data_IF_734985936684
#
_entry.id   IF_734985936684
#
_cell.length_a   1.000
_cell.length_b   1.000
_cell.length_c   1.000
_cell.angle_alpha   90.00
_cell.angle_beta   90.00
_cell.angle_gamma   90.00
#
_symmetry.space_group_name_H-M   'P 1'
#
loop_
_entity.id
_entity.type
_entity.pdbx_description
1 polymer ?
#
# COMPACT_ATOMS: atom_id res chain seq x y z
N UNK A 1 24.15 -6.46 -10.69
CA UNK A 1 23.21 -7.16 -11.73
C UNK A 1 22.85 -6.70 -13.35
N UNK A 2 22.98 -7.11 -13.93
CA UNK A 2 23.00 -6.40 -15.64
C UNK A 2 21.31 -5.89 -16.19
N UNK A 3 21.63 -4.79 -17.02
CA UNK A 3 20.67 -4.60 -17.58
C UNK A 3 19.87 -5.71 -18.31
N UNK A 4 20.37 -6.63 -18.96
CA UNK A 4 19.96 -7.73 -19.41
C UNK A 4 19.19 -8.54 -18.87
N UNK A 5 19.25 -8.83 -17.49
CA UNK A 5 18.26 -9.53 -16.78
C UNK A 5 17.42 -9.10 -16.57
N UNK A 6 17.58 -7.63 -15.62
CA UNK A 6 16.28 -6.42 -15.44
C UNK A 6 15.23 -6.35 -16.38
N UNK A 7 15.82 -6.34 -17.95
CA UNK A 7 14.78 -6.45 -19.14
C UNK A 7 14.02 -7.99 -19.49
N UNK A 8 14.47 -8.85 -18.88
CA UNK A 8 14.01 -10.46 -19.04
C UNK A 8 12.89 -10.43 -17.80
N UNK A 9 13.39 -9.93 -16.69
CA UNK A 9 12.32 -9.96 -15.47
C UNK A 9 11.45 -8.85 -16.15
N UNK A 10 10.85 -8.24 -16.75
CA UNK A 10 10.35 -7.32 -16.72
C UNK A 10 9.64 -8.35 -18.02
N UNK A 11 10.12 -8.63 -18.90
CA UNK A 11 9.44 -9.21 -20.04
C UNK A 11 8.38 -10.62 -19.12
N UNK A 12 9.03 -11.15 -18.75
CA UNK A 12 8.28 -12.15 -18.15
C UNK A 12 7.06 -12.15 -16.86
N UNK A 13 7.41 -10.79 -16.19
CA UNK A 13 6.54 -10.05 -15.86
C UNK A 13 5.13 -9.55 -16.51
N UNK A 14 5.62 -9.30 -17.34
CA UNK A 14 4.31 -8.21 -17.94
C UNK A 14 3.58 -9.23 -19.17
N UNK A 15 4.63 -10.53 -19.13
CA UNK A 15 3.36 -11.95 -19.41
C UNK A 15 2.14 -12.10 -18.50
N UNK A 16 2.49 -11.95 -16.88
CA UNK A 16 1.74 -12.13 -16.15
C UNK A 16 0.54 -10.81 -15.70
N UNK A 17 0.91 -9.93 -15.60
CA UNK A 17 0.72 -8.49 -15.38
C UNK A 17 -0.74 -8.54 -15.89
N UNK A 18 -1.64 -8.60 -16.99
CA UNK A 18 -2.90 -8.81 -17.64
C UNK A 18 -3.81 -9.83 -16.42
N UNK A 19 -3.12 -10.80 -16.15
CA UNK A 19 -3.83 -11.75 -15.26
C UNK A 19 -3.53 -11.11 -13.31
N UNK A 20 -2.68 -10.19 -13.07
CA UNK A 20 -2.74 -9.28 -12.03
C UNK A 20 -3.42 -8.46 -12.08
N UNK A 21 -3.24 -7.75 -13.00
CA UNK A 21 -4.42 -6.74 -13.14
C UNK A 21 -6.36 -7.08 -12.44
N UNK A 22 -6.04 -8.15 -13.55
CA UNK A 22 -7.65 -8.83 -13.24
C UNK A 22 -7.73 -9.22 -12.08
N UNK A 23 -6.78 -10.03 -11.24
CA UNK A 23 -7.51 -10.32 -9.73
C UNK A 23 -7.24 -8.98 -9.15
N UNK A 24 -6.11 -8.11 -9.18
CA UNK A 24 -6.60 -6.73 -8.25
C UNK A 24 -7.93 -5.67 -8.89
N UNK A 25 -8.39 -6.16 -9.90
CA UNK A 25 -9.81 -5.17 -10.67
C UNK A 25 -10.93 -6.00 -9.44
N UNK A 26 -11.03 -7.18 -9.14
CA UNK A 26 -11.58 -7.75 -8.29
C UNK A 26 -11.93 -6.80 -6.77
N UNK A 27 -10.90 -6.27 -6.54
CA UNK A 27 -11.05 -6.18 -5.39
C UNK A 27 -11.33 -4.55 -5.19
N UNK A 28 -11.62 -3.85 -6.48
CA UNK A 28 -11.61 -2.50 -6.41
C UNK A 28 -11.01 -1.65 -7.38
N UNK A 29 -11.04 -0.30 -7.75
CA UNK A 29 -10.02 0.59 -8.69
C UNK A 29 -9.18 0.30 -8.33
N UNK A 30 -8.21 0.28 -9.96
CA UNK A 30 -7.07 -0.10 -10.24
C UNK A 30 -6.58 0.89 -10.51
N UNK A 31 -5.50 1.96 -10.52
CA UNK A 31 -4.70 3.11 -11.10
C UNK A 31 -3.05 2.57 -11.55
N UNK A 32 -2.83 2.87 -12.09
CA UNK A 32 -1.22 2.74 -13.18
C UNK A 32 -0.43 3.81 -13.20
N UNK A 33 0.35 4.13 -11.47
CA UNK A 33 1.08 5.54 -11.61
C UNK A 33 2.21 5.23 -11.31
N UNK A 34 3.10 4.36 -12.53
CA UNK A 34 4.22 3.73 -12.74
C UNK A 34 4.76 4.69 -13.72
N UNK A 35 3.90 5.55 -15.02
CA UNK A 35 4.13 6.71 -15.43
C UNK A 35 4.48 7.79 -14.69
N UNK A 36 3.67 8.19 -13.26
CA UNK A 36 4.23 8.82 -12.59
C UNK A 36 5.40 9.30 -11.54
N UNK A 37 5.75 8.14 -11.71
CA UNK A 37 7.15 8.01 -10.56
C UNK A 37 8.01 8.19 -11.73
N UNK A 38 9.33 9.21 -11.55
CA UNK A 38 10.24 9.61 -12.04
C UNK A 38 11.52 8.63 -12.60
N UNK A 39 11.93 8.17 -13.53
CA UNK A 39 12.71 7.20 -13.26
C UNK A 39 13.83 6.99 -12.74
N UNK A 40 14.55 8.01 -12.67
CA UNK A 40 15.51 8.31 -11.42
C UNK A 40 14.99 8.26 -9.90
N UNK A 41 13.69 8.37 -9.92
CA UNK A 41 12.77 7.77 -8.45
C UNK A 41 12.67 6.43 -8.05
N UNK A 42 12.45 5.54 -9.67
CA UNK A 42 12.39 4.08 -9.40
C UNK A 42 13.47 3.40 -8.81
N UNK A 43 14.63 4.16 -8.27
CA UNK A 43 15.37 3.50 -7.53
C UNK A 43 15.54 4.01 -6.27
N UNK A 44 14.51 4.80 -5.86
CA UNK A 44 14.54 5.12 -4.49
C UNK A 44 13.07 4.67 -4.43
N UNK A 45 12.89 4.12 -2.31
CA UNK A 45 11.54 3.88 -2.10
C UNK A 45 10.80 5.17 -2.20
N UNK A 46 9.43 5.22 -2.56
CA UNK A 46 8.96 6.30 -2.61
C UNK A 46 8.86 7.14 -1.11
N UNK A 47 8.83 6.16 -0.36
CA UNK A 47 8.34 6.05 1.42
C UNK A 47 9.61 6.75 2.20
N UNK A 48 11.00 6.03 2.12
CA UNK A 48 11.68 6.42 3.07
C UNK A 48 12.71 6.77 2.55
N UNK A 49 13.29 6.79 1.35
CA UNK A 49 14.37 7.74 0.68
C UNK A 49 15.73 6.97 1.19
N UNK A 50 15.85 5.81 1.04
CA UNK A 50 16.77 4.53 1.55
C UNK A 50 17.45 4.07 0.03
N UNK A 51 18.67 3.97 -0.37
CA UNK A 51 18.65 3.48 -1.39
C UNK A 51 19.22 1.78 -1.05
N UNK A 52 17.78 1.62 -1.98
CA UNK A 52 17.16 0.30 -2.89
C UNK A 52 18.62 -0.40 -3.39
N UNK A 53 18.23 -1.68 -2.84
CA UNK A 53 19.47 -2.82 -3.70
C UNK A 53 18.97 -2.65 -5.30
N UNK A 54 20.07 -2.82 -6.09
CA UNK A 54 19.18 -3.50 -7.37
C UNK A 54 18.51 -4.06 -8.28
N UNK A 55 17.97 -4.86 -6.78
CA UNK A 55 16.96 -5.89 -6.70
C UNK A 55 15.56 -5.98 -6.46
N UNK A 56 15.39 -4.15 -5.59
CA UNK A 56 14.52 -3.70 -5.29
C UNK A 56 13.81 -2.36 -6.02
N UNK A 57 14.30 -2.43 -7.26
CA UNK A 57 13.66 -0.95 -8.07
C UNK A 57 12.70 -1.74 -8.33
N UNK A 58 11.71 -0.40 -8.66
CA UNK A 58 10.24 -0.77 -8.72
C UNK A 58 10.40 -1.13 -10.32
N UNK A 59 9.18 -2.03 -10.26
CA UNK A 59 8.93 -2.65 -12.40
C UNK A 59 7.55 -1.73 -12.32
N UNK A 60 6.71 -1.77 -11.58
CA UNK A 60 5.39 -1.46 -11.33
C UNK A 60 4.69 -0.60 -10.14
N UNK A 61 4.12 0.22 -9.96
CA UNK A 61 3.38 0.93 -8.81
C UNK A 61 1.93 0.79 -9.40
N UNK A 62 0.80 0.69 -8.25
CA UNK A 62 -0.56 1.10 -8.51
C UNK A 62 -0.51 1.30 -7.35
N UNK A 63 -2.25 1.93 -7.68
CA UNK A 63 -2.58 2.58 -6.35
C UNK A 63 -4.25 1.97 -6.83
N UNK A 64 -4.99 1.50 -5.65
CA UNK A 64 -6.29 0.51 -5.59
C UNK A 64 -6.72 0.80 -4.43
N UNK A 65 -7.91 1.31 -4.70
CA UNK A 65 -9.14 1.56 -4.28
C UNK A 65 -9.92 0.61 -3.87
N UNK A 66 -9.83 -0.08 -2.78
CA UNK A 66 -10.31 -1.17 -2.14
C UNK A 66 -11.89 -0.92 -1.57
N UNK A 67 -13.05 -1.57 -2.27
CA UNK A 67 -14.30 -1.08 -2.38
C UNK A 67 -14.34 0.35 -2.57
N UNK A 68 -14.39 0.64 -3.96
CA UNK A 68 -14.29 2.23 -3.65
C UNK A 68 -15.95 3.03 -3.30
N UNK A 69 -16.69 2.14 -3.66
CA UNK A 69 -18.56 2.43 -3.21
C UNK A 69 -18.84 2.66 -1.65
N UNK A 70 -17.61 2.12 -0.61
CA UNK A 70 -18.54 1.75 0.57
C UNK A 70 -16.58 2.65 1.08
N UNK A 71 -15.39 2.54 1.10
CA UNK A 71 -14.27 3.30 1.38
C UNK A 71 -13.92 4.01 1.22
N UNK A 72 -14.45 4.68 -0.04
CA UNK A 72 -13.78 5.36 -0.66
C UNK A 72 -12.27 6.12 -0.86
N UNK A 73 -11.80 7.39 -0.42
CA UNK A 73 -10.73 7.10 -0.06
C UNK A 73 -9.74 6.77 0.98
N UNK A 74 -10.44 6.33 2.12
CA UNK A 74 -10.13 5.05 3.05
C UNK A 74 -9.38 3.96 2.36
N UNK A 75 -10.15 3.41 1.35
CA UNK A 75 -9.66 2.12 0.84
C UNK A 75 -8.45 2.29 -0.69
N UNK A 76 -7.87 3.23 0.06
CA UNK A 76 -7.07 3.92 -1.06
C UNK A 76 -5.27 3.00 -0.39
N UNK A 77 -5.10 2.21 -1.19
CA UNK A 77 -3.65 1.66 -1.15
C UNK A 77 -2.94 1.24 -1.96
N UNK A 78 -1.48 1.55 -1.96
CA UNK A 78 -0.31 1.42 -2.95
C UNK A 78 0.22 -0.01 -2.52
N UNK A 79 0.45 -0.17 -4.06
CA UNK A 79 0.78 -1.88 -4.50
C UNK A 79 2.28 -1.34 -5.22
N UNK A 80 3.01 -1.99 -4.77
CA UNK A 80 4.40 -1.92 -5.74
C UNK A 80 4.88 -3.48 -6.08
N UNK A 81 5.37 -3.35 -6.88
CA UNK A 81 6.10 -4.57 -7.80
C UNK A 81 7.27 -4.47 -7.70
N UNK A 82 8.58 -5.33 -7.69
CA UNK A 82 9.81 -5.43 -7.56
C UNK A 82 10.40 -5.87 -8.58
N UNK A 83 11.63 -5.92 -8.86
CA UNK A 83 12.62 -6.33 -10.08
C UNK A 83 13.01 -7.97 -9.24
N UNK A 84 13.04 -7.99 -7.97
CA UNK A 84 13.09 -9.52 -7.95
C UNK A 84 12.08 -10.08 -7.21
N UNK A 85 10.97 -9.84 -8.08
CA UNK A 85 9.27 -10.69 -8.04
C UNK A 85 8.34 -10.52 -6.69
N UNK A 86 9.45 -9.55 -6.20
CA UNK A 86 8.21 -9.13 -4.82
C UNK A 86 7.38 -8.50 -4.78
N UNK A 87 6.52 -8.25 -3.79
CA UNK A 87 5.48 -7.10 -4.08
C UNK A 87 5.20 -6.65 -2.38
N UNK A 88 5.37 -5.00 -2.62
CA UNK A 88 4.79 -4.70 -1.38
C UNK A 88 2.89 -3.70 -1.16
N UNK A 89 2.92 -3.49 -0.17
CA UNK A 89 1.91 -3.13 0.45
C UNK A 89 1.56 -2.14 1.27
N UNK A 90 1.03 -0.76 1.08
CA UNK A 90 1.08 0.15 2.19
C UNK A 90 -0.01 0.96 2.10
N UNK A 91 -0.10 1.55 2.90
CA UNK A 91 -1.17 3.29 2.81
C UNK A 91 -0.34 4.09 3.90
N UNK A 92 0.77 4.72 2.73
CA UNK A 92 1.47 5.70 3.51
C UNK A 92 1.24 7.06 2.83
N UNK A 93 0.46 7.03 1.23
CA UNK A 93 -0.02 8.41 0.89
C UNK A 93 -1.60 9.39 1.30
N UNK A 94 -2.11 7.92 1.61
CA UNK A 94 -3.33 8.81 2.22
C UNK A 94 -3.81 7.54 2.97
N UNK A 95 -3.05 8.32 4.38
CA UNK A 95 -2.90 8.11 5.93
C UNK A 95 -4.09 8.11 6.55
N UNK A 96 -4.47 7.56 7.86
CA UNK A 96 -5.73 7.25 8.38
C UNK A 96 -5.47 8.60 9.47
N UNK A 97 -6.60 9.41 9.33
CA UNK A 97 -6.74 10.30 10.68
C UNK A 97 -7.37 10.45 11.26
N UNK A 98 -7.27 10.40 12.59
CA UNK A 98 -7.81 10.39 13.85
C UNK A 98 -8.19 11.54 14.66
N UNK A 99 -9.34 12.01 15.72
CA UNK A 99 -9.22 12.92 16.25
C UNK A 99 -9.43 12.83 17.61
N UNK A 100 -9.19 11.37 18.29
CA UNK A 100 -9.43 11.30 20.12
C UNK A 100 -9.01 9.85 20.14
N UNK A 101 -8.70 9.50 21.68
CA UNK A 101 -7.79 8.49 21.94
C UNK A 101 -8.51 7.18 21.87
N UNK A 102 -9.97 7.15 22.11
CA UNK A 102 -10.77 6.42 22.11
C UNK A 102 -10.71 5.09 20.40
N UNK A 103 -10.94 6.16 19.75
CA UNK A 103 -11.10 5.71 18.19
C UNK A 103 -9.84 4.93 17.69
N UNK A 104 -8.30 5.91 18.58
CA UNK A 104 -7.36 5.36 17.85
C UNK A 104 -6.80 3.80 19.13
N UNK A 105 -7.17 3.64 20.14
CA UNK A 105 -7.29 2.50 20.44
C UNK A 105 -8.10 1.37 19.55
N UNK A 106 -9.22 1.93 19.39
CA UNK A 106 -10.28 1.28 18.42
C UNK A 106 -9.62 0.46 17.05
N UNK A 107 -8.44 1.28 16.48
CA UNK A 107 -7.58 1.25 15.47
C UNK A 107 -6.61 0.26 15.78
N UNK A 108 -5.74 0.52 16.87
CA UNK A 108 -4.87 -0.34 17.37
C UNK A 108 -5.60 -1.66 17.49
N UNK A 109 -6.39 -2.15 18.11
CA UNK A 109 -7.51 -3.31 18.30
C UNK A 109 -7.69 -4.02 16.76
N UNK A 110 -8.53 -3.11 15.80
CA UNK A 110 -8.06 -3.85 14.56
C UNK A 110 -7.34 -4.19 13.63
N UNK A 111 -6.06 -3.86 14.22
CA UNK A 111 -5.09 -4.53 13.34
C UNK A 111 -4.24 -4.95 14.59
N UNK A 112 -4.47 -5.29 16.02
CA UNK A 112 -4.03 -6.53 15.90
C UNK A 112 -4.10 -8.06 15.69
N UNK A 113 -3.06 -8.86 15.66
CA UNK A 113 -2.98 -10.09 14.79
C UNK A 113 -2.98 -10.04 13.37
N UNK A 114 -3.27 -8.75 12.64
CA UNK A 114 -3.20 -8.51 11.41
C UNK A 114 -1.41 -8.49 10.63
N UNK A 115 -0.99 -8.92 9.85
CA UNK A 115 0.34 -8.63 9.55
C UNK A 115 0.59 -7.20 9.29
N UNK A 116 -0.29 -6.30 9.50
CA UNK A 116 -0.07 -5.04 9.10
C UNK A 116 0.21 -4.39 10.41
N UNK A 117 1.88 -3.82 10.55
CA UNK A 117 2.29 -2.65 11.58
C UNK A 117 1.32 -1.41 11.23
N UNK A 118 1.51 -0.53 12.12
CA UNK A 118 0.90 0.54 12.19
C UNK A 118 1.95 1.25 12.76
N UNK A 119 2.07 2.94 11.95
CA UNK A 119 3.23 4.00 12.21
C UNK A 119 2.11 4.79 12.95
N UNK A 120 2.23 5.77 14.20
CA UNK A 120 1.75 6.55 14.32
C UNK A 120 2.40 7.84 15.03
N UNK A 121 1.68 9.00 14.24
CA UNK A 121 2.26 10.63 14.33
C UNK A 121 1.21 10.83 14.84
N UNK A 122 2.01 11.63 16.31
CA UNK A 122 0.71 13.05 16.98
C UNK A 122 1.03 14.51 15.93
N UNK A 123 0.05 14.80 15.49
CA UNK A 123 0.01 16.26 15.08
C UNK A 123 0.09 16.98 15.47
N UNK A 124 1.07 17.86 15.86
CA UNK A 124 0.86 18.76 16.73
C UNK A 124 0.24 20.48 16.59
N UNK A 125 0.59 20.72 15.06
CA UNK A 125 -0.13 22.08 14.84
C UNK A 125 -1.46 22.18 14.83
N UNK A 126 -2.24 21.46 15.60
CA UNK A 126 -3.53 21.62 16.13
C UNK A 126 -4.32 21.89 16.74
N UNK A 127 -5.17 22.33 17.68
CA UNK A 127 -5.60 22.62 18.80
C UNK A 127 -5.95 21.50 19.68
N UNK A 128 -6.88 20.25 18.89
CA UNK A 128 -7.06 19.05 19.34
C UNK A 128 -6.33 18.12 19.12
N UNK A 129 -6.36 16.89 19.48
CA UNK A 129 -5.88 15.66 19.35
C UNK A 129 -6.02 15.25 18.37
N UNK A 130 -4.62 15.08 17.23
CA UNK A 130 -4.58 14.55 15.81
C UNK A 130 -3.76 13.75 15.64
N UNK A 131 -4.65 12.78 15.32
CA UNK A 131 -3.20 11.36 15.24
C UNK A 131 -3.45 11.19 13.43
N UNK A 132 -1.79 11.21 12.69
CA UNK A 132 -1.76 10.74 11.26
C UNK A 132 -1.19 9.08 11.59
N UNK A 133 -1.98 7.96 11.29
CA UNK A 133 -1.74 6.89 11.18
C UNK A 133 -1.81 6.16 10.06
N UNK A 134 -0.18 5.92 9.55
CA UNK A 134 -0.01 4.94 8.39
C UNK A 134 0.36 3.37 8.56
N UNK A 135 0.33 2.48 7.48
CA UNK A 135 0.25 1.05 7.07
C UNK A 135 1.79 1.63 6.84
N UNK A 136 2.85 1.50 6.60
CA UNK A 136 4.33 1.03 6.22
C UNK A 136 4.47 -0.25 5.30
N UNK A 137 5.13 0.09 4.19
CA UNK A 137 4.96 -0.80 3.89
C UNK A 137 5.56 -2.43 3.95
N UNK A 138 5.04 -3.24 3.74
CA UNK A 138 4.93 -5.04 3.68
C UNK A 138 5.82 -5.53 2.70
N UNK A 139 6.42 -6.13 2.51
CA UNK A 139 6.82 -7.32 1.38
C UNK A 139 6.03 -8.89 1.84
N UNK A 140 5.67 -9.23 0.51
CA UNK A 140 5.50 -10.56 0.21
C UNK A 140 5.92 -11.20 -1.05
N UNK A 141 6.48 -12.48 -1.04
CA UNK A 141 6.97 -12.83 -2.23
C UNK A 141 6.11 -13.62 -3.07
N UNK A 142 5.32 -14.22 -2.88
CA UNK A 142 4.03 -14.34 -3.67
C UNK A 142 2.74 -13.65 -3.70
N UNK A 143 2.10 -13.50 -5.84
CA UNK A 143 1.25 -12.69 -5.40
C UNK A 143 -0.16 -13.02 -4.51
N UNK A 144 -0.55 -14.27 -5.10
CA UNK A 144 -1.79 -15.11 -3.70
C UNK A 144 -1.59 -14.44 -2.31
N UNK A 145 -0.35 -14.26 -1.72
CA UNK A 145 -0.62 -13.86 -0.32
C UNK A 145 -0.56 -12.20 -0.50
N UNK A 146 -0.21 -11.62 -1.32
CA UNK A 146 -0.22 -10.04 -1.80
C UNK A 146 -2.22 -10.23 -1.75
N UNK A 147 -2.79 -10.69 -2.31
CA UNK A 147 -4.47 -10.56 -2.49
C UNK A 147 -5.04 -11.26 -1.34
N UNK A 148 -4.42 -12.20 -0.55
CA UNK A 148 -4.94 -12.71 0.80
C UNK A 148 -4.53 -11.20 2.08
N UNK A 149 -3.56 -10.72 1.94
CA UNK A 149 -3.25 -9.44 2.47
C UNK A 149 -4.31 -8.31 2.22
N UNK A 150 -4.81 -7.53 1.16
CA UNK A 150 -5.78 -6.70 0.54
C UNK A 150 -6.72 -7.54 1.05
N UNK A 151 -7.28 -8.65 0.79
CA UNK A 151 -8.41 -9.06 1.45
C UNK A 151 -8.72 -9.02 3.46
N UNK A 152 -7.37 -8.81 4.19
CA UNK A 152 -7.03 -8.66 5.66
C UNK A 152 -7.56 -7.31 5.43
N UNK A 153 -6.57 -6.38 4.55
CA UNK A 153 -6.61 -5.20 4.85
C UNK A 153 -8.25 -4.35 4.46
N UNK A 154 -8.44 -5.03 3.79
CA UNK A 154 -10.22 -4.23 2.87
C UNK A 154 -11.15 -4.43 4.55
N UNK A 155 -10.95 -5.81 5.29
CA UNK A 155 -11.97 -6.19 6.39
C UNK A 155 -11.35 -5.12 7.29
N UNK A 156 -10.10 -4.87 7.69
CA UNK A 156 -9.85 -3.82 8.71
C UNK A 156 -10.33 -2.34 8.07
N UNK A 157 -9.78 -2.02 7.43
CA UNK A 157 -10.26 -0.62 6.36
C UNK A 157 -12.00 -0.68 7.13
N UNK A 158 -12.68 -1.40 6.55
CA UNK A 158 -14.51 -1.52 7.08
C UNK A 158 -14.72 -1.22 8.11
N UNK A 159 -14.02 -2.10 9.06
CA UNK A 159 -13.93 -1.97 10.74
C UNK A 159 -14.01 -0.63 11.19
N UNK A 160 -12.53 -0.46 10.58
CA UNK A 160 -11.84 1.29 11.27
C UNK A 160 -13.37 1.90 10.68
N UNK A 161 -13.99 2.01 9.26
CA UNK A 161 -14.42 3.26 8.91
C UNK A 161 -16.27 3.10 10.08
N UNK A 162 -16.58 2.22 10.75
CA UNK A 162 -17.46 2.43 12.09
C UNK A 162 -17.41 3.52 12.65
N UNK A 163 -15.96 3.62 13.12
CA UNK A 163 -15.21 4.00 14.12
C UNK A 163 -14.34 5.09 13.85
N UNK A 164 -14.42 5.84 12.42
CA UNK A 164 -13.83 7.04 12.23
C UNK A 164 -14.71 8.19 11.00
N UNK A 165 -15.05 8.66 11.68
CA UNK A 165 -15.57 9.98 10.50
C UNK A 165 -14.52 10.53 9.61
N UNK A 166 -14.47 10.47 8.55
CA UNK A 166 -13.42 10.51 7.66
C UNK A 166 -14.27 11.94 7.25
N UNK A 167 -13.46 13.52 7.80
CA UNK A 167 -13.30 14.28 7.33
C UNK A 167 -13.15 14.52 5.61
#
# INVERSE_FOLDING_TARGET
>A
MGVSFMRRIEKEFNKKLAGYERELKKLGCLDDETGLIPINKRRWHVIWWQPVTLAKTIVRSFRLTLDNENLCILGDVEITIYHDGTYGISKEAVPIFINDLLSLKKLITIFYGTPFNLNFEKIRCVNFNRYCVSIPEIYVDKFEVLINYLIILSSCLHEVKKHVEYD
#
